data_IF_834492271131
#
_entry.id   IF_834492271131
#
_cell.length_a   1.000
_cell.length_b   1.000
_cell.length_c   1.000
_cell.angle_alpha   90.00
_cell.angle_beta   90.00
_cell.angle_gamma   90.00
#
_symmetry.space_group_name_H-M   'P 1'
#
loop_
_entity.id
_entity.type
_entity.pdbx_description
1 polymer ?
#
# COMPACT_ATOMS: atom_id res chain seq x y z
N UNK A 1 -10.77 31.83 -15.85
CA UNK A 1 -11.52 30.99 -15.16
C UNK A 1 -11.46 29.54 -15.47
N UNK A 2 -10.43 29.20 -14.39
CA UNK A 2 -10.12 27.69 -14.40
C UNK A 2 -11.39 27.00 -14.20
N UNK A 3 -11.98 26.12 -15.21
CA UNK A 3 -12.84 24.89 -15.22
C UNK A 3 -12.96 24.15 -14.29
N UNK A 4 -13.34 23.73 -13.00
CA UNK A 4 -13.63 23.44 -12.31
C UNK A 4 -14.09 22.11 -12.74
N UNK A 5 -12.90 21.21 -12.25
CA UNK A 5 -13.31 20.00 -12.70
C UNK A 5 -14.20 19.13 -12.13
N UNK A 6 -15.39 18.67 -12.70
CA UNK A 6 -16.60 17.83 -11.91
C UNK A 6 -15.98 16.71 -10.72
N UNK A 7 -16.60 16.69 -9.58
CA UNK A 7 -16.10 15.95 -8.51
C UNK A 7 -15.84 14.35 -9.38
N UNK A 8 -15.42 13.50 -8.89
CA UNK A 8 -16.11 11.99 -9.19
C UNK A 8 -15.77 11.38 -8.05
N UNK A 9 -16.98 10.39 -8.12
CA UNK A 9 -18.04 9.40 -7.62
C UNK A 9 -17.05 8.42 -7.37
N UNK A 10 -16.55 6.96 -6.72
CA UNK A 10 -16.17 5.99 -7.39
C UNK A 10 -16.93 5.20 -6.80
N UNK A 11 -17.12 3.74 -7.89
CA UNK A 11 -18.06 2.61 -7.27
C UNK A 11 -17.12 2.00 -7.09
N UNK A 12 -17.16 0.75 -6.07
CA UNK A 12 -16.13 -0.16 -6.05
C UNK A 12 -17.13 -1.68 -6.06
N UNK A 13 -16.98 -2.18 -7.12
CA UNK A 13 -17.72 -3.85 -7.61
C UNK A 13 -16.44 -4.75 -6.86
N UNK A 14 -17.02 -5.64 -6.31
CA UNK A 14 -16.29 -7.53 -6.05
C UNK A 14 -16.88 -8.26 -7.20
N UNK A 15 -16.40 -8.42 -8.20
CA UNK A 15 -16.60 -9.58 -9.06
C UNK A 15 -16.18 -10.69 -8.95
N UNK A 16 -17.52 -11.84 -9.11
CA UNK A 16 -17.02 -13.07 -8.86
C UNK A 16 -18.20 -14.21 -9.95
N UNK A 17 -17.53 -13.69 -10.96
CA UNK A 17 -17.43 -13.78 -12.36
C UNK A 17 -19.07 -13.68 -12.95
N UNK A 18 -20.17 -13.37 -12.70
CA UNK A 18 -21.20 -12.84 -12.60
C UNK A 18 -21.44 -11.75 -13.84
N UNK A 19 -21.13 -12.74 -15.23
CA UNK A 19 -20.38 -11.14 -16.44
C UNK A 19 -22.00 -10.72 -16.73
N UNK A 20 -23.21 -11.52 -16.39
CA UNK A 20 -24.80 -11.19 -16.98
C UNK A 20 -25.02 -10.16 -16.43
N UNK A 21 -25.12 -10.18 -14.88
CA UNK A 21 -25.22 -9.10 -13.83
C UNK A 21 -24.35 -8.11 -13.55
N UNK A 22 -22.97 -8.30 -14.00
CA UNK A 22 -22.51 -6.95 -13.77
C UNK A 22 -22.47 -6.03 -15.19
N UNK A 23 -23.00 -6.75 -16.31
CA UNK A 23 -23.69 -6.00 -17.30
C UNK A 23 -24.35 -5.29 -17.48
N UNK A 24 -25.89 -6.07 -17.20
CA UNK A 24 -27.46 -5.05 -16.57
C UNK A 24 -27.06 -3.90 -15.64
N UNK A 25 -26.15 -4.19 -14.64
CA UNK A 25 -25.87 -3.11 -13.39
C UNK A 25 -24.81 -2.49 -13.99
N UNK A 26 -24.17 -1.93 -15.20
CA UNK A 26 -23.50 -0.88 -15.28
C UNK A 26 -24.36 -0.56 -16.93
N UNK A 27 -25.02 -0.98 -17.40
CA UNK A 27 -26.11 -0.12 -18.14
C UNK A 27 -27.06 0.49 -17.64
N UNK A 28 -27.77 0.01 -16.46
CA UNK A 28 -28.49 0.91 -15.04
C UNK A 28 -27.26 2.22 -14.85
N UNK A 29 -26.34 1.94 -14.28
CA UNK A 29 -25.14 3.05 -13.86
C UNK A 29 -25.30 3.58 -14.56
N UNK A 30 -24.91 4.04 -16.23
CA UNK A 30 -25.10 5.06 -17.34
C UNK A 30 -26.28 5.57 -17.52
N UNK A 31 -27.46 4.80 -17.02
CA UNK A 31 -28.48 5.72 -17.54
C UNK A 31 -28.91 6.87 -16.15
N UNK A 32 -27.92 6.89 -14.90
CA UNK A 32 -28.08 7.99 -13.58
C UNK A 32 -27.49 8.88 -14.09
N UNK A 33 -28.87 9.99 -14.36
CA UNK A 33 -28.47 11.75 -14.77
C UNK A 33 -27.22 11.98 -14.44
N UNK A 34 -26.53 12.99 -14.31
CA UNK A 34 -25.05 13.43 -13.46
C UNK A 34 -25.18 15.26 -14.08
N UNK A 35 -25.68 16.14 -12.81
CA UNK A 35 -25.55 17.27 -13.52
C UNK A 35 -24.02 17.54 -13.17
N UNK A 36 -23.77 17.36 -11.83
CA UNK A 36 -22.85 18.03 -11.11
C UNK A 36 -21.27 17.10 -11.19
N UNK A 37 -21.46 15.59 -10.98
CA UNK A 37 -20.40 14.58 -10.60
C UNK A 37 -20.21 13.78 -11.81
N UNK A 38 -18.99 12.95 -11.64
CA UNK A 38 -18.79 11.92 -12.69
C UNK A 38 -18.62 10.75 -11.75
N UNK A 39 -19.04 9.33 -12.26
CA UNK A 39 -18.67 7.97 -11.87
C UNK A 39 -17.44 7.24 -12.31
N UNK A 40 -16.51 7.00 -11.90
CA UNK A 40 -16.02 6.01 -12.37
C UNK A 40 -16.02 4.33 -11.45
N UNK A 41 -15.75 3.77 -12.12
CA UNK A 41 -15.79 2.42 -11.51
C UNK A 41 -14.59 1.90 -11.76
N UNK A 42 -14.49 0.42 -10.21
CA UNK A 42 -13.31 0.02 -10.09
C UNK A 42 -14.39 -1.28 -9.79
N UNK A 43 -13.59 -2.50 -10.71
CA UNK A 43 -13.95 -3.56 -10.51
C UNK A 43 -12.85 -5.02 -9.91
N UNK A 44 -13.12 -5.52 -8.93
CA UNK A 44 -12.36 -6.11 -8.35
C UNK A 44 -12.16 -7.53 -8.41
N UNK A 45 -11.38 -8.42 -8.94
CA UNK A 45 -11.48 -9.59 -9.74
C UNK A 45 -10.68 -10.89 -8.94
N UNK A 46 -10.57 -12.12 -8.25
CA UNK A 46 -9.77 -12.59 -8.38
C UNK A 46 -9.24 -13.37 -9.75
N UNK A 47 -8.01 -13.57 -10.33
CA UNK A 47 -7.57 -14.92 -11.27
C UNK A 47 -7.51 -16.44 -10.62
N UNK A 48 -8.78 -16.80 -11.36
CA UNK A 48 -9.03 -18.21 -11.25
C UNK A 48 -9.92 -18.43 -9.77
N UNK A 49 -10.11 -20.12 -9.65
CA UNK A 49 -10.86 -20.21 -9.00
C UNK A 49 -10.78 -20.55 -7.42
N UNK A 50 -10.74 -19.42 -6.80
CA UNK A 50 -9.86 -18.95 -5.51
C UNK A 50 -10.65 -19.58 -4.61
N UNK A 51 -11.28 -20.43 -3.66
CA UNK A 51 -12.22 -20.36 -3.01
C UNK A 51 -11.63 -20.31 -1.49
N UNK A 52 -12.68 -19.71 -0.12
CA UNK A 52 -13.78 -18.65 -0.56
C UNK A 52 -13.66 -17.61 -1.07
N UNK A 53 -13.97 -17.10 -2.16
CA UNK A 53 -14.32 -16.04 -2.71
C UNK A 53 -14.68 -15.03 -1.25
N UNK A 54 -13.77 -14.31 -1.30
CA UNK A 54 -14.19 -12.62 -0.15
C UNK A 54 -14.53 -11.76 -0.66
N UNK A 55 -15.74 -11.42 -0.43
CA UNK A 55 -16.38 -10.14 -1.30
C UNK A 55 -15.72 -8.92 -0.35
N UNK A 56 -15.01 -8.68 1.04
CA UNK A 56 -14.97 -7.45 1.84
C UNK A 56 -13.19 -7.21 1.54
N UNK A 57 -12.84 -8.77 1.36
CA UNK A 57 -11.16 -8.89 1.11
C UNK A 57 -11.40 -7.50 -0.59
N UNK A 58 -12.25 -8.48 -1.42
CA UNK A 58 -12.24 -7.73 -2.82
C UNK A 58 -12.76 -5.81 -2.45
N UNK A 59 -13.49 -5.73 -1.71
CA UNK A 59 -13.59 -4.23 -1.14
C UNK A 59 -12.65 -3.69 -1.00
N UNK A 60 -12.12 -3.89 -0.06
CA UNK A 60 -11.11 -3.43 0.53
C UNK A 60 -10.12 -2.83 -0.42
N UNK A 61 -9.23 -4.05 -1.50
CA UNK A 61 -8.29 -3.77 -2.55
C UNK A 61 -8.87 -2.58 -2.98
N UNK A 62 -10.40 -2.56 -3.93
CA UNK A 62 -10.84 -1.60 -4.49
C UNK A 62 -11.04 -0.23 -3.39
N UNK A 63 -11.23 -0.37 -2.36
CA UNK A 63 -10.99 1.08 -1.73
C UNK A 63 -9.88 1.59 -1.23
N UNK A 64 -8.55 0.96 -1.53
CA UNK A 64 -7.67 1.06 -1.47
C UNK A 64 -7.03 1.77 -2.15
N UNK A 65 -7.36 1.42 -3.95
CA UNK A 65 -6.86 1.26 -5.09
C UNK A 65 -7.74 2.93 -5.44
N UNK A 66 -8.98 3.18 -5.08
CA UNK A 66 -9.70 4.31 -4.69
C UNK A 66 -8.76 5.66 -4.04
N UNK A 67 -8.32 5.09 -3.16
CA UNK A 67 -8.11 6.35 -2.14
C UNK A 67 -6.36 6.72 -2.55
N UNK A 68 -5.78 5.53 -3.43
CA UNK A 68 -4.51 6.18 -4.25
C UNK A 68 -4.94 7.68 -4.91
N UNK A 69 -6.02 7.32 -5.44
CA UNK A 69 -6.53 8.73 -6.48
C UNK A 69 -6.87 10.46 -5.93
N UNK A 70 -6.30 11.20 -6.79
CA UNK A 70 -7.05 12.59 -5.96
C UNK A 70 -7.84 12.75 -6.89
N UNK A 71 -8.63 13.59 -5.14
CA UNK A 71 -9.94 14.25 -5.56
C UNK A 71 -11.12 13.40 -5.26
N UNK A 72 -10.59 12.48 -4.22
CA UNK A 72 -12.00 11.22 -4.16
C UNK A 72 -12.63 11.70 -2.82
N UNK A 73 -13.68 12.24 -3.34
CA UNK A 73 -15.13 12.82 -2.56
C UNK A 73 -16.16 11.77 -1.76
N UNK A 74 -16.32 10.94 -2.98
CA UNK A 74 -17.45 9.80 -2.34
C UNK A 74 -16.72 8.36 -3.21
N UNK A 75 -17.29 7.46 -2.07
CA UNK A 75 -16.72 5.81 -2.63
C UNK A 75 -17.84 5.01 -1.91
N UNK A 76 -18.69 4.06 -3.04
CA UNK A 76 -19.32 3.70 -3.29
C UNK A 76 -18.83 2.03 -3.33
N UNK A 77 -19.54 1.10 -2.70
CA UNK A 77 -19.33 -0.32 -2.64
C UNK A 77 -20.68 -1.00 -3.31
N UNK A 78 -20.53 -1.53 -3.96
CA UNK A 78 -21.46 -1.80 -4.72
C UNK A 78 -21.56 -3.56 -5.18
N UNK A 79 -22.51 -4.61 -4.25
CA UNK A 79 -22.83 -5.83 -4.48
C UNK A 79 -23.86 -6.27 -5.67
N UNK A 80 -23.23 -7.15 -6.63
CA UNK A 80 -24.42 -7.69 -7.91
C UNK A 80 -25.47 -8.69 -6.77
N UNK A 81 -25.78 -8.62 -6.05
CA UNK A 81 -26.39 -9.34 -5.32
C UNK A 81 -27.87 -8.82 -5.75
N UNK A 82 -28.09 -7.17 -5.23
CA UNK A 82 -29.26 -6.97 -5.00
C UNK A 82 -29.55 -5.93 -6.79
N UNK A 83 -30.96 -5.26 -6.87
CA UNK A 83 -30.96 -4.51 -7.64
C UNK A 83 -31.01 -2.94 -7.58
N UNK A 84 -30.23 -2.42 -8.52
CA UNK A 84 -30.05 -0.74 -8.03
C UNK A 84 -31.46 -0.13 -8.21
N UNK A 85 -31.73 1.02 -7.35
CA UNK A 85 -32.58 2.14 -7.91
C UNK A 85 -32.28 2.89 -8.87
N UNK A 86 -33.50 2.87 -9.56
CA UNK A 86 -32.97 4.18 -10.62
C UNK A 86 -32.46 5.52 -10.45
N UNK A 87 -32.86 6.13 -9.46
CA UNK A 87 -32.91 7.49 -8.72
C UNK A 87 -31.89 7.22 -7.54
N UNK A 88 -30.60 6.53 -7.76
CA UNK A 88 -29.84 6.79 -6.70
C UNK A 88 -28.76 7.84 -6.77
N UNK A 89 -28.93 9.11 -5.91
CA UNK A 89 -27.52 10.35 -6.16
C UNK A 89 -26.60 9.21 -5.05
N UNK A 90 -25.62 8.91 -5.99
CA UNK A 90 -24.49 8.16 -5.26
C UNK A 90 -23.27 9.59 -4.39
N UNK A 91 -23.08 11.01 -4.83
CA UNK A 91 -22.82 11.68 -4.45
C UNK A 91 -23.41 12.35 -2.59
N UNK A 92 -24.42 11.64 -2.06
CA UNK A 92 -24.90 11.66 -1.18
C UNK A 92 -23.69 11.15 0.21
N UNK A 93 -22.50 11.04 0.22
CA UNK A 93 -21.39 10.33 1.17
C UNK A 93 -21.41 11.40 2.44
N UNK A 94 -21.95 12.36 2.86
CA UNK A 94 -21.37 13.17 3.83
C UNK A 94 -21.99 12.66 5.26
N UNK A 95 -22.57 11.29 5.41
CA UNK A 95 -22.66 10.15 6.11
C UNK A 95 -22.47 9.17 5.75
N UNK A 96 -21.93 7.96 6.24
CA UNK A 96 -21.92 6.67 5.71
C UNK A 96 -23.58 6.39 5.16
N UNK A 97 -23.93 5.40 4.03
CA UNK A 97 -25.33 5.24 3.98
C UNK A 97 -25.15 3.81 3.46
N UNK A 98 -26.17 2.73 3.67
CA UNK A 98 -26.71 2.00 2.89
C UNK A 98 -28.09 1.63 2.02
N UNK A 99 -28.11 2.15 0.77
CA UNK A 99 -29.16 2.31 -0.07
C UNK A 99 -29.96 1.14 0.22
N UNK A 100 -29.72 -0.02 -0.17
CA UNK A 100 -30.54 -0.91 -0.05
C UNK A 100 -31.15 -1.52 0.75
N UNK A 101 -30.65 -1.05 2.26
CA UNK A 101 -30.90 -1.41 3.89
C UNK A 101 -32.14 -1.90 4.79
N UNK A 102 -32.77 -2.10 3.63
CA UNK A 102 -34.67 -2.54 3.98
C UNK A 102 -35.10 -3.58 2.95
N UNK A 103 -34.56 -4.43 2.92
CA UNK A 103 -34.47 -5.51 2.11
C UNK A 103 -35.61 -6.63 2.57
N UNK A 104 -36.25 -7.12 1.56
CA UNK A 104 -37.46 -7.88 2.57
C UNK A 104 -36.73 -9.46 1.72
N UNK A 105 -35.68 -9.80 1.68
CA UNK A 105 -35.26 -11.07 1.58
C UNK A 105 -34.32 -11.47 2.83
N UNK A 106 -33.93 -10.47 3.64
CA UNK A 106 -32.36 -10.58 4.62
C UNK A 106 -33.84 -10.76 6.06
N UNK A 107 -34.10 -12.22 6.47
CA UNK A 107 -34.66 -11.68 7.94
C UNK A 107 -34.23 -10.75 8.74
N UNK A 108 -34.90 -9.74 8.77
CA UNK A 108 -34.91 -9.10 10.21
C UNK A 108 -34.52 -9.93 11.40
N UNK A 109 -33.62 -10.06 12.07
CA UNK A 109 -33.40 -11.33 13.51
C UNK A 109 -34.93 -9.67 14.39
N UNK A 110 -35.44 -10.62 15.22
CA UNK A 110 -36.38 -9.74 15.99
C UNK A 110 -35.32 -8.79 16.76
N UNK A 111 -35.94 -6.96 16.14
CA UNK A 111 -35.34 -5.71 17.05
C UNK A 111 -34.14 -5.36 16.02
N UNK A 112 -33.26 -6.12 15.75
CA UNK A 112 -31.75 -5.69 15.54
C UNK A 112 -31.54 -5.83 13.91
N UNK A 113 -31.84 -4.34 13.87
CA UNK A 113 -31.61 -4.11 11.75
C UNK A 113 -30.34 -3.68 11.92
N UNK A 114 -30.22 -4.54 10.99
CA UNK A 114 -28.11 -5.36 10.49
C UNK A 114 -28.18 -4.72 8.93
N UNK A 115 -27.83 -3.41 8.82
CA UNK A 115 -27.47 -3.16 7.50
C UNK A 115 -27.06 -4.06 5.98
N UNK A 116 -27.72 -4.67 4.71
CA UNK A 116 -27.57 -5.07 3.90
C UNK A 116 -26.05 -4.97 3.31
N UNK A 117 -25.62 -4.30 3.25
CA UNK A 117 -24.18 -3.91 3.28
C UNK A 117 -23.82 -4.26 1.69
N UNK A 118 -25.30 -3.78 0.81
CA UNK A 118 -25.22 -4.33 -0.61
C UNK A 118 -24.45 -3.09 -1.28
N UNK A 119 -25.26 -1.85 -1.23
CA UNK A 119 -25.38 -0.56 -1.55
C UNK A 119 -24.62 0.28 -0.58
N UNK A 120 -23.58 0.45 -0.50
CA UNK A 120 -22.75 1.10 0.52
C UNK A 120 -22.13 2.61 0.11
N UNK A 121 -22.82 4.07 0.61
CA UNK A 121 -21.83 4.97 0.56
C UNK A 121 -21.34 5.76 1.54
N UNK A 122 -19.64 6.50 1.38
CA UNK A 122 -19.40 6.82 2.26
C UNK A 122 -18.30 8.10 2.09
N UNK A 123 -17.96 8.92 2.65
CA UNK A 123 -17.01 9.69 2.45
C UNK A 123 -15.51 8.78 2.39
N UNK A 124 -14.08 9.40 1.69
CA UNK A 124 -13.18 8.69 1.57
C UNK A 124 -12.69 8.69 2.83
N UNK A 125 -12.88 9.75 3.83
CA UNK A 125 -12.24 9.88 5.02
C UNK A 125 -13.43 9.08 6.03
N UNK A 126 -14.54 8.65 6.07
CA UNK A 126 -14.87 7.60 6.93
C UNK A 126 -14.78 6.33 6.15
N UNK A 127 -14.31 5.64 4.72
CA UNK A 127 -13.71 4.39 4.95
C UNK A 127 -12.48 4.55 5.59
N UNK A 128 -11.13 5.46 5.76
CA UNK A 128 -10.41 5.56 6.55
C UNK A 128 -9.92 5.44 7.91
N UNK A 129 -11.16 6.36 8.68
CA UNK A 129 -11.59 5.90 9.81
C UNK A 129 -12.18 5.01 10.24
N UNK A 130 -12.85 3.83 9.72
CA UNK A 130 -13.79 2.62 9.77
C UNK A 130 -12.80 1.63 9.56
N UNK A 131 -11.63 1.60 9.18
CA UNK A 131 -10.49 0.77 8.14
C UNK A 131 -11.18 -0.22 7.33
N UNK A 132 -12.42 0.27 6.84
CA UNK A 132 -12.77 -0.39 5.76
C UNK A 132 -13.10 -1.16 6.23
N UNK A 133 -14.04 -2.95 5.37
CA UNK A 133 -14.11 -3.94 6.06
C UNK A 133 -13.04 -5.39 6.74
N UNK A 134 -13.79 -6.09 7.24
CA UNK A 134 -12.91 -7.50 7.67
C UNK A 134 -12.48 -8.00 6.76
N UNK A 135 -10.93 -8.38 6.90
CA UNK A 135 -9.89 -9.19 6.05
C UNK A 135 -10.50 -10.57 5.85
N UNK A 136 -11.11 -11.36 7.07
CA UNK A 136 -11.30 -12.19 8.01
C UNK A 136 -12.55 -13.05 7.39
N UNK A 137 -13.54 -12.63 7.32
CA UNK A 137 -14.74 -12.78 7.12
C UNK A 137 -15.18 -13.45 5.48
N UNK A 138 -15.71 -14.50 5.86
CA UNK A 138 -16.10 -15.12 4.57
C UNK A 138 -17.44 -15.94 3.99
N UNK A 139 -18.27 -15.08 5.24
CA UNK A 139 -19.94 -15.15 4.91
C UNK A 139 -20.52 -14.23 5.01
N UNK A 140 -21.17 -13.81 4.37
CA UNK A 140 -21.77 -12.36 3.82
C UNK A 140 -22.66 -11.56 4.88
N UNK A 141 -23.60 -12.72 6.03
CA UNK A 141 -23.76 -12.09 7.26
C UNK A 141 -22.92 -11.18 8.51
N UNK A 142 -21.79 -12.18 8.53
CA UNK A 142 -20.34 -11.67 9.37
C UNK A 142 -19.96 -10.33 8.88
N UNK A 143 -19.73 -9.91 7.40
CA UNK A 143 -19.67 -8.58 6.59
C UNK A 143 -20.63 -7.69 6.95
N UNK A 144 -21.88 -7.95 6.90
CA UNK A 144 -22.42 -7.05 7.37
C UNK A 144 -22.39 -6.37 8.47
N UNK A 145 -22.89 -7.13 9.73
CA UNK A 145 -23.10 -7.33 10.92
C UNK A 145 -21.39 -6.21 11.42
N UNK A 146 -19.92 -6.71 10.93
CA UNK A 146 -19.22 -6.05 11.16
C UNK A 146 -18.91 -4.67 10.68
N UNK A 147 -19.50 -4.42 9.21
CA UNK A 147 -19.36 -3.18 8.89
C UNK A 147 -20.17 -2.16 9.83
N UNK A 148 -21.09 -2.54 9.74
CA UNK A 148 -22.25 -1.72 10.90
C UNK A 148 -21.74 -1.59 11.83
N UNK A 149 -20.93 -1.93 13.12
CA UNK A 149 -20.52 -2.10 14.13
C UNK A 149 -19.13 -1.25 13.70
N UNK A 150 -18.26 -1.02 12.97
CA UNK A 150 -17.19 -0.41 12.45
C UNK A 150 -17.72 1.34 12.39
N UNK A 151 -18.98 1.88 12.25
CA UNK A 151 -19.52 2.88 12.08
C UNK A 151 -19.74 3.45 13.08
N UNK A 152 -20.30 2.47 13.53
CA UNK A 152 -21.45 2.61 15.07
C UNK A 152 -20.26 2.90 16.10
N UNK A 153 -18.96 2.27 16.18
CA UNK A 153 -17.91 2.45 16.99
C UNK A 153 -16.75 3.14 16.80
N UNK A 154 -17.24 3.93 15.83
CA UNK A 154 -16.53 5.42 14.96
C UNK A 154 -17.36 6.35 15.57
N UNK A 155 -18.67 6.64 15.53
CA UNK A 155 -19.11 7.61 16.07
C UNK A 155 -19.73 8.07 14.88
N UNK A 156 -19.87 7.28 14.03
CA UNK A 156 -20.08 7.83 12.50
C UNK A 156 -21.99 7.72 12.44
N UNK A 157 -22.40 6.93 12.96
CA UNK A 157 -23.43 6.54 12.99
C UNK A 157 -24.44 6.72 14.41
N UNK A 158 -25.35 7.30 14.81
CA UNK A 158 -25.59 7.11 16.37
C UNK A 158 -26.72 6.01 16.12
N UNK A 159 -26.61 5.63 18.17
CA UNK A 159 -26.81 3.87 18.47
C UNK A 159 -27.98 4.01 18.12
N UNK A 160 -29.13 4.99 17.47
CA UNK A 160 -30.01 4.60 17.11
C UNK A 160 -30.67 4.69 15.94
N UNK A 161 -29.34 5.62 15.43
CA UNK A 161 -29.70 5.76 13.78
C UNK A 161 -29.55 4.22 12.75
N UNK A 162 -29.83 4.47 11.84
CA UNK A 162 -29.96 3.04 11.10
C UNK A 162 -29.36 3.57 9.98
N UNK A 163 -28.05 3.30 9.43
CA UNK A 163 -27.50 3.30 7.94
C UNK A 163 -28.31 3.45 6.99
N UNK A 164 -29.48 2.88 6.78
CA UNK A 164 -30.76 3.43 6.09
C UNK A 164 -31.35 4.96 6.03
N UNK A 165 -30.99 6.06 4.84
CA UNK A 165 -31.70 7.18 5.19
C UNK A 165 -32.16 7.48 3.63
N UNK A 166 -32.39 6.82 2.63
CA UNK A 166 -33.25 7.07 1.34
C UNK A 166 -33.43 5.99 0.32
N UNK A 167 -34.23 6.46 -0.37
CA UNK A 167 -35.00 6.13 -1.43
C UNK A 167 -36.31 4.59 -0.92
N UNK A 168 -37.32 4.86 -1.10
CA UNK A 168 -38.96 4.56 -1.11
C UNK A 168 -38.40 2.81 -0.76
N UNK A 169 -38.88 2.02 0.32
CA UNK A 169 -39.05 0.86 0.85
C UNK A 169 -39.31 0.01 -0.35
N UNK A 170 -39.62 0.15 -1.25
CA UNK A 170 -39.81 -0.82 -2.26
C UNK A 170 -38.49 -0.55 -3.85
N UNK A 171 -37.58 0.14 -3.69
CA UNK A 171 -37.00 -0.04 -4.63
C UNK A 171 -35.73 -0.50 -5.02
N UNK A 172 -34.80 -1.08 -4.14
CA UNK A 172 -34.11 -2.81 -3.87
C UNK A 172 -34.69 -3.76 -3.96
N UNK A 173 -34.78 -4.74 -5.30
CA UNK A 173 -35.35 -6.28 -5.08
C UNK A 173 -33.96 -6.93 -5.26
N UNK A 174 -34.31 -8.33 -4.53
CA UNK A 174 -33.28 -9.44 -4.44
C UNK A 174 -32.95 -9.63 -5.71
N UNK A 175 -32.08 -10.11 -6.51
CA UNK A 175 -31.43 -10.88 -7.63
C UNK A 175 -31.69 -12.32 -7.55
N UNK A 176 -31.79 -12.75 -6.73
CA UNK A 176 -31.92 -14.25 -6.27
C UNK A 176 -32.74 -14.61 -6.38
N UNK A 177 -33.54 -15.61 -6.72
CA UNK A 177 -34.61 -16.77 -7.12
C UNK A 177 -34.71 -18.02 -5.86
N UNK A 178 -34.04 -18.14 -5.00
CA UNK A 178 -33.92 -19.32 -4.09
C UNK A 178 -34.00 -18.47 -2.65
N UNK A 179 -34.59 -17.04 -2.49
CA UNK A 179 -34.99 -16.80 -1.16
C UNK A 179 -35.79 -17.95 0.10
N UNK A 180 -36.52 -18.54 -0.94
CA UNK A 180 -37.28 -19.79 -0.17
C UNK A 180 -36.74 -20.87 0.96
N UNK A 181 -35.39 -20.84 0.38
CA UNK A 181 -34.67 -22.33 0.91
C UNK A 181 -33.52 -22.11 1.99
N UNK A 182 -33.68 -20.38 2.38
CA UNK A 182 -32.50 -20.20 3.10
C UNK A 182 -33.48 -19.61 4.60
N UNK A 183 -34.73 -20.40 4.32
CA UNK A 183 -35.84 -20.01 5.54
C UNK A 183 -35.04 -21.03 6.70
N UNK A 184 -34.29 -21.67 6.68
CA UNK A 184 -33.72 -22.80 7.52
C UNK A 184 -32.60 -22.96 7.80
N UNK A 185 -32.19 -22.25 8.63
CA UNK A 185 -30.76 -22.32 9.98
C UNK A 185 -30.04 -21.26 9.74
N UNK A 186 -30.52 -20.05 10.14
CA UNK A 186 -29.85 -18.72 10.82
C UNK A 186 -29.20 -18.56 12.47
N UNK A 187 -28.46 -20.31 12.42
CA UNK A 187 -27.72 -19.91 14.15
C UNK A 187 -26.65 -18.46 14.11
N UNK A 188 -27.23 -18.21 15.58
CA UNK A 188 -26.71 -16.61 16.03
C UNK A 188 -25.18 -16.07 15.16
N UNK A 189 -25.67 -15.00 15.09
CA UNK A 189 -24.48 -13.97 13.93
C UNK A 189 -23.42 -13.99 15.18
N UNK A 190 -22.75 -14.95 15.64
CA UNK A 190 -21.88 -14.84 16.03
C UNK A 190 -20.28 -14.10 15.40
N UNK A 191 -20.61 -12.87 15.29
CA UNK A 191 -19.47 -11.90 14.85
C UNK A 191 -19.51 -10.35 15.73
N UNK A 192 -18.47 -10.96 16.68
CA UNK A 192 -17.90 -9.35 17.78
C UNK A 192 -18.91 -8.71 18.72
N UNK A 193 -18.62 -8.74 20.14
CA UNK A 193 -19.21 -8.30 20.77
C UNK A 193 -18.85 -6.46 20.14
N UNK A 194 -20.17 -5.68 20.77
CA UNK A 194 -19.90 -4.49 20.56
C UNK A 194 -19.02 -3.73 20.96
N UNK A 195 -18.24 -4.17 21.61
CA UNK A 195 -16.38 -4.02 22.45
C UNK A 195 -15.29 -4.30 21.76
N UNK A 196 -15.53 -4.92 20.42
CA UNK A 196 -14.14 -5.76 20.00
C UNK A 196 -13.70 -4.69 19.30
N UNK A 197 -12.07 -4.34 19.52
CA UNK A 197 -11.31 -3.23 18.89
C UNK A 197 -10.66 -4.05 17.76
N UNK A 198 -10.95 -5.40 17.38
CA UNK A 198 -10.31 -5.94 16.65
C UNK A 198 -10.12 -5.29 14.91
N UNK A 199 -10.95 -4.75 14.87
CA UNK A 199 -11.37 -4.04 13.42
C UNK A 199 -10.33 -2.46 13.20
N UNK A 200 -9.57 -1.92 14.38
CA UNK A 200 -8.62 -1.54 14.08
C UNK A 200 -7.19 -1.75 13.85
N UNK A 201 -6.81 -3.25 13.84
CA UNK A 201 -6.14 -4.07 13.04
C UNK A 201 -6.72 -4.86 12.07
N UNK A 202 -7.49 -5.06 11.68
CA UNK A 202 -8.04 -5.72 10.60
C UNK A 202 -9.27 -5.14 9.65
N UNK A 203 -8.55 -4.94 8.57
CA UNK A 203 -8.95 -4.22 7.27
C UNK A 203 -8.09 -3.25 6.63
N UNK A 204 -8.54 -2.23 5.88
CA UNK A 204 -7.51 -1.65 4.87
C UNK A 204 -6.02 -1.48 5.30
N UNK A 205 -6.03 -1.11 6.62
CA UNK A 205 -4.81 -0.99 6.70
C UNK A 205 -3.67 -2.31 6.40
N UNK A 206 -4.47 -3.28 6.43
CA UNK A 206 -3.67 -4.51 6.73
C UNK A 206 -3.84 -5.44 5.63
N UNK A 207 -4.64 -5.20 4.75
CA UNK A 207 -5.29 -5.92 3.70
C UNK A 207 -4.25 -6.12 2.48
N UNK A 208 -3.72 -7.32 2.00
CA UNK A 208 -2.53 -7.99 1.35
C UNK A 208 -2.94 -8.04 -0.01
N UNK A 209 -2.52 -7.21 -1.32
CA UNK A 209 -3.02 -8.29 -2.54
C UNK A 209 -1.81 -8.02 -3.60
N UNK A 210 -2.20 -8.47 -4.76
CA UNK A 210 -1.37 -8.22 -6.13
C UNK A 210 -2.26 -7.99 -6.58
N UNK A 211 -2.54 -6.79 -7.63
CA UNK A 211 -3.11 -6.49 -8.82
C UNK A 211 -1.75 -7.23 -10.24
N UNK A 212 -2.13 -8.45 -10.75
CA UNK A 212 -2.05 -9.12 -11.92
C UNK A 212 -1.68 -8.65 -13.18
N UNK A 213 -3.04 -8.03 -13.23
CA UNK A 213 -3.80 -6.95 -14.65
C UNK A 213 -4.63 -6.03 -14.50
N UNK A 214 -4.33 -4.56 -14.71
CA UNK A 214 -5.52 -3.92 -15.04
C UNK A 214 -5.61 -3.34 -16.16
N UNK A 215 -6.93 -3.22 -16.50
CA UNK A 215 -7.42 -3.18 -17.91
C UNK A 215 -8.46 -2.28 -17.72
N UNK A 216 -9.19 -1.63 -18.83
CA UNK A 216 -10.29 -0.83 -19.13
C UNK A 216 -11.63 -1.98 -19.88
N UNK A 217 -12.52 -2.03 -19.25
CA UNK A 217 -13.41 -2.48 -20.16
C UNK A 217 -14.12 -1.78 -20.84
N UNK A 218 -15.70 -3.05 -21.57
CA UNK A 218 -16.40 -1.80 -22.83
C UNK A 218 -17.12 -0.68 -22.21
N UNK A 219 -17.27 -0.80 -20.87
CA UNK A 219 -17.95 0.12 -20.08
C UNK A 219 -17.49 1.68 -19.68
N UNK A 220 -16.00 1.30 -19.76
CA UNK A 220 -14.82 2.34 -19.13
C UNK A 220 -14.75 2.34 -17.72
N UNK A 221 -15.11 0.95 -16.89
CA UNK A 221 -14.59 0.70 -15.66
C UNK A 221 -13.25 0.37 -15.83
N UNK A 222 -12.24 0.60 -14.51
CA UNK A 222 -10.95 -0.43 -14.82
C UNK A 222 -11.27 -1.50 -14.21
N UNK A 223 -10.95 -2.42 -14.90
CA UNK A 223 -11.07 -4.13 -14.15
C UNK A 223 -9.46 -4.55 -13.46
N UNK A 224 -9.47 -4.80 -11.83
CA UNK A 224 -8.41 -5.33 -11.90
C UNK A 224 -8.30 -6.59 -11.29
N UNK A 225 -7.53 -7.73 -11.80
CA UNK A 225 -7.13 -9.07 -11.48
C UNK A 225 -6.19 -9.58 -10.51
N UNK A 226 -6.54 -9.64 -8.80
CA UNK A 226 -5.77 -10.01 -8.36
C UNK A 226 -5.21 -11.44 -8.17
N UNK A 227 -3.81 -11.58 -8.16
CA UNK A 227 -3.16 -12.97 -7.88
C UNK A 227 -2.81 -12.83 -6.82
N UNK A 228 -3.63 -14.14 -6.05
CA UNK A 228 -3.59 -13.97 -4.38
C UNK A 228 -2.49 -14.93 -4.14
N UNK A 229 -1.82 -15.59 -4.74
CA UNK A 229 -0.30 -16.16 -4.44
C UNK A 229 0.83 -14.54 -4.82
N UNK A 230 0.97 -13.93 -3.51
CA UNK A 230 1.95 -13.04 -3.57
C UNK A 230 3.43 -13.93 -3.65
N UNK A 231 3.64 -14.94 -4.37
CA UNK A 231 5.19 -15.64 -4.86
C UNK A 231 5.68 -14.71 -6.02
N UNK A 232 7.09 -14.62 -5.85
CA UNK A 232 7.96 -14.41 -6.62
C UNK A 232 7.80 -15.61 -7.62
N UNK A 233 8.10 -15.33 -8.72
CA UNK A 233 8.52 -16.21 -9.77
C UNK A 233 9.56 -16.35 -10.28
N UNK A 234 10.14 -16.96 -11.36
CA UNK A 234 11.95 -17.02 -11.83
C UNK A 234 12.00 -16.29 -12.85
N UNK A 235 10.65 -15.72 -13.13
CA UNK A 235 10.82 -14.20 -13.89
C UNK A 235 11.55 -12.90 -13.45
N UNK A 236 10.61 -13.27 -12.46
CA UNK A 236 11.28 -11.97 -11.49
C UNK A 236 12.68 -12.20 -10.67
N UNK A 237 13.30 -12.76 -10.65
CA UNK A 237 14.40 -13.08 -10.24
C UNK A 237 15.47 -12.44 -10.84
N UNK A 238 15.12 -11.82 -12.18
CA UNK A 238 16.54 -11.23 -12.63
C UNK A 238 16.23 -9.77 -11.66
N UNK A 239 15.05 -8.88 -11.47
CA UNK A 239 14.82 -7.74 -11.07
C UNK A 239 15.80 -8.02 -9.72
N UNK A 240 15.66 -9.23 -8.90
CA UNK A 240 16.09 -9.19 -7.35
C UNK A 240 17.45 -9.33 -7.69
N UNK A 241 18.68 -10.31 -8.23
CA UNK A 241 19.46 -10.27 -8.38
C UNK A 241 20.60 -9.30 -9.18
N UNK A 242 20.44 -8.04 -8.50
CA UNK A 242 20.96 -7.15 -8.88
C UNK A 242 22.52 -7.19 -8.72
N UNK A 243 23.16 -6.44 -9.38
CA UNK A 243 25.02 -6.59 -8.96
C UNK A 243 25.11 -6.53 -7.44
N UNK A 244 26.41 -7.35 -7.14
CA UNK A 244 26.46 -7.53 -5.69
C UNK A 244 26.34 -5.88 -4.68
N UNK A 245 26.60 -5.00 -5.14
CA UNK A 245 26.46 -3.74 -4.59
C UNK A 245 25.16 -3.08 -4.42
N UNK A 246 24.22 -3.33 -4.84
CA UNK A 246 23.00 -3.22 -4.77
C UNK A 246 22.09 -4.00 -3.81
N UNK A 247 22.67 -5.47 -4.03
CA UNK A 247 21.73 -6.48 -3.63
C UNK A 247 21.61 -6.62 -2.32
N UNK A 248 20.08 -7.35 -2.06
CA UNK A 248 19.64 -7.67 -0.83
C UNK A 248 21.10 -8.22 0.67
N UNK A 249 21.28 -7.71 1.91
CA UNK A 249 21.76 -8.50 2.37
C UNK A 249 20.96 -9.87 3.29
N UNK A 250 21.64 -11.17 3.17
CA UNK A 250 20.96 -12.04 3.66
C UNK A 250 21.78 -12.14 5.31
N UNK A 251 20.75 -12.65 6.25
CA UNK A 251 21.78 -12.86 7.68
C UNK A 251 20.76 -14.35 7.69
N UNK A 252 21.50 -15.39 7.75
CA UNK A 252 21.09 -16.64 7.72
C UNK A 252 20.38 -17.03 9.46
N UNK A 253 21.25 -16.91 10.25
CA UNK A 253 21.50 -16.69 11.74
C UNK A 253 20.05 -16.29 12.06
N UNK A 254 19.52 -14.86 11.42
CA UNK A 254 17.75 -14.21 11.64
C UNK A 254 16.71 -14.36 10.76
N UNK A 255 16.47 -15.07 10.06
CA UNK A 255 16.28 -15.28 9.02
C UNK A 255 15.65 -14.11 8.29
N UNK A 256 16.58 -13.13 8.25
CA UNK A 256 16.40 -11.99 6.92
C UNK A 256 17.26 -11.73 6.21
N UNK A 257 16.21 -10.41 5.26
CA UNK A 257 16.72 -10.13 4.15
C UNK A 257 16.40 -8.95 3.70
N UNK A 258 17.52 -7.84 3.93
CA UNK A 258 17.41 -6.67 4.18
C UNK A 258 17.84 -5.74 2.45
N UNK A 259 16.75 -5.43 2.55
CA UNK A 259 17.00 -4.26 1.40
C UNK A 259 17.24 -3.21 1.50
N UNK A 260 18.30 -2.28 0.81
CA UNK A 260 18.52 -0.99 1.10
C UNK A 260 19.25 -0.51 -0.11
N UNK A 261 18.37 0.98 -0.21
CA UNK A 261 19.33 1.88 -1.04
C UNK A 261 20.52 2.40 -0.87
N UNK A 262 21.22 2.94 -1.75
CA UNK A 262 22.75 3.96 -1.90
C UNK A 262 21.64 5.43 -1.42
N UNK A 263 22.57 6.23 -0.52
CA UNK A 263 22.17 7.14 0.16
C UNK A 263 20.70 7.04 1.50
N UNK A 264 20.81 5.75 1.96
CA UNK A 264 19.90 5.43 3.20
C UNK A 264 20.43 5.29 4.13
N UNK A 265 21.41 5.11 4.48
CA UNK A 265 22.05 4.95 5.72
C UNK A 265 22.68 3.68 5.78
N UNK A 266 23.21 3.54 4.28
CA UNK A 266 23.89 1.86 4.02
C UNK A 266 25.23 1.30 4.76
N UNK A 267 25.93 2.28 4.83
CA UNK A 267 27.22 1.94 5.90
C UNK A 267 26.61 1.76 7.15
N UNK A 268 25.70 2.31 7.67
CA UNK A 268 25.26 2.11 9.03
C UNK A 268 25.01 1.09 8.94
N UNK A 269 23.59 0.40 8.63
CA UNK A 269 23.24 -1.17 8.67
C UNK A 269 24.45 -1.95 8.31
N UNK A 270 25.20 -2.15 7.54
CA UNK A 270 26.35 -3.01 7.06
C UNK A 270 27.22 -3.14 8.15
N UNK A 271 27.75 -1.91 8.94
CA UNK A 271 28.14 -1.91 10.43
C UNK A 271 27.31 -2.72 11.53
N UNK A 272 26.25 -2.88 11.48
CA UNK A 272 25.25 -3.52 12.72
C UNK A 272 25.47 -4.68 11.93
N UNK A 273 25.40 -5.30 10.83
CA UNK A 273 25.12 -6.77 10.60
C UNK A 273 26.30 -7.41 10.37
N UNK A 274 26.87 -6.66 9.88
CA UNK A 274 28.51 -7.35 10.70
C UNK A 274 29.21 -7.36 12.40
N UNK A 275 28.14 -6.28 12.90
CA UNK A 275 28.92 -6.70 14.09
C UNK A 275 27.83 -7.74 14.72
N UNK A 276 26.77 -8.05 14.95
CA UNK A 276 25.53 -8.86 15.28
C UNK A 276 26.37 -10.40 14.52
N UNK A 277 26.87 -10.06 13.43
CA UNK A 277 27.26 -11.58 12.85
C UNK A 277 28.41 -11.90 13.49
N UNK A 278 29.21 -11.33 14.26
CA UNK A 278 30.71 -11.47 15.07
C UNK A 278 31.98 -11.34 13.45
N UNK A 279 31.33 -10.46 12.83
CA UNK A 279 32.59 -10.63 11.49
C UNK A 279 34.09 -9.36 12.15
N UNK A 280 34.57 -10.22 12.00
CA UNK A 280 35.87 -9.41 12.48
C UNK A 280 36.12 -8.22 12.17
N UNK A 281 35.93 -7.30 11.96
CA UNK A 281 35.81 -5.84 11.32
C UNK A 281 37.66 -5.71 10.98
N UNK A 282 37.88 -5.80 9.66
CA UNK A 282 38.73 -4.17 9.60
C UNK A 282 38.21 -2.80 9.61
N UNK A 283 37.83 -2.25 10.02
CA UNK A 283 36.82 -1.28 10.59
C UNK A 283 37.37 0.09 9.69
N UNK A 284 37.07 0.37 7.87
CA UNK A 284 37.59 1.00 7.14
C UNK A 284 36.38 1.68 6.88
N UNK A 285 35.87 2.56 6.22
CA UNK A 285 34.76 3.10 5.74
C UNK A 285 34.90 2.52 4.22
N UNK A 286 35.59 2.56 4.13
CA UNK A 286 36.53 1.67 2.58
C UNK A 286 35.86 0.39 2.41
N UNK A 287 36.46 -0.34 3.01
CA UNK A 287 36.29 -1.87 2.94
C UNK A 287 34.34 -2.44 3.75
N UNK A 288 33.40 -1.60 4.32
CA UNK A 288 31.96 -1.79 4.43
C UNK A 288 31.29 -1.48 2.87
N UNK A 289 32.26 -0.51 2.15
CA UNK A 289 31.65 -0.42 0.99
C UNK A 289 31.88 -1.92 0.09
N UNK A 290 32.99 -2.42 0.06
CA UNK A 290 33.27 -3.38 -0.71
C UNK A 290 32.97 -4.74 -0.34
N UNK A 291 32.10 -5.12 -1.06
CA UNK A 291 30.97 -6.20 -1.13
C UNK A 291 31.37 -7.53 -0.74
N UNK A 292 33.27 -7.74 -1.57
CA UNK A 292 33.55 -8.41 -1.49
C UNK A 292 35.02 -9.21 0.14
N UNK A 293 34.89 -7.70 0.49
CA UNK A 293 36.06 -7.40 1.87
C UNK A 293 34.90 -7.06 2.99
N UNK A 294 33.86 -6.82 2.76
CA UNK A 294 32.80 -6.65 4.27
C UNK A 294 31.94 -7.71 4.99
N UNK A 295 32.47 -9.36 4.29
CA UNK A 295 32.17 -10.50 4.79
C UNK A 295 30.49 -10.66 4.87
N UNK A 296 29.79 -9.67 4.75
CA UNK A 296 28.15 -10.01 4.22
C UNK A 296 27.53 -10.54 3.26
N UNK A 297 26.70 -11.84 3.41
CA UNK A 297 25.88 -12.16 2.35
C UNK A 297 24.99 -11.75 1.81
N UNK A 298 24.61 -12.15 0.23
CA UNK A 298 23.91 -11.04 -0.16
C UNK A 298 23.27 -12.44 -1.06
N UNK A 299 21.96 -11.81 -1.64
CA UNK A 299 21.04 -12.61 -2.49
C UNK A 299 22.03 -13.29 -4.01
N UNK A 300 22.93 -12.68 -4.17
CA UNK A 300 23.77 -13.41 -5.25
C UNK A 300 24.53 -14.22 -4.76
N UNK A 301 25.18 -14.49 -3.76
CA UNK A 301 25.50 -15.83 -2.89
C UNK A 301 24.68 -17.21 -2.93
N UNK A 302 23.51 -16.26 -3.53
CA UNK A 302 22.89 -18.09 -3.59
C UNK A 302 21.89 -18.58 -5.07
N UNK A 303 21.92 -19.47 -4.91
CA UNK A 303 21.19 -19.96 -6.31
C UNK A 303 19.60 -19.60 -6.41
N UNK A 304 19.33 -19.59 -7.59
CA UNK A 304 17.53 -18.93 -7.77
C UNK A 304 16.57 -19.37 -6.84
N UNK A 305 16.96 -20.89 -7.38
CA UNK A 305 15.38 -21.50 -6.12
C UNK A 305 15.77 -21.41 -4.52
N UNK A 306 16.68 -21.33 -4.04
CA UNK A 306 17.06 -20.83 -2.90
C UNK A 306 16.20 -19.51 -2.10
N UNK A 307 16.71 -18.12 -3.27
CA UNK A 307 16.10 -17.07 -2.88
C UNK A 307 14.77 -17.49 -3.21
N UNK A 308 14.27 -17.91 -3.82
CA UNK A 308 12.86 -18.09 -4.18
C UNK A 308 12.36 -18.72 -3.06
N UNK A 309 13.09 -19.83 -2.62
CA UNK A 309 12.41 -20.26 -1.47
C UNK A 309 12.38 -19.89 -0.25
N UNK A 310 13.02 -18.63 -0.14
CA UNK A 310 13.35 -17.76 1.14
C UNK A 310 12.98 -16.66 0.63
N UNK A 311 12.28 -15.61 -0.36
CA UNK A 311 11.67 -14.81 -0.57
C UNK A 311 10.12 -15.54 -0.05
N UNK A 312 9.99 -16.26 -0.73
CA UNK A 312 8.35 -16.91 -0.59
C UNK A 312 7.78 -17.71 0.74
N UNK A 313 9.03 -16.80 2.05
CA UNK A 313 8.92 -18.07 3.29
C UNK A 313 8.25 -17.18 4.06
N UNK A 314 7.00 -16.90 4.44
CA UNK A 314 6.84 -16.02 5.00
C UNK A 314 7.22 -16.03 7.25
N UNK A 315 8.31 -17.37 7.55
CA UNK A 315 9.04 -17.27 8.62
C UNK A 315 9.88 -16.50 8.21
N UNK A 316 10.74 -15.94 6.92
CA UNK A 316 11.97 -14.96 6.86
C UNK A 316 11.21 -13.66 7.33
N UNK A 317 12.09 -12.96 8.06
CA UNK A 317 11.86 -11.29 8.06
C UNK A 317 12.34 -10.06 6.72
N UNK A 318 11.47 -9.55 6.00
CA UNK A 318 12.01 -9.44 4.66
C UNK A 318 11.95 -7.49 5.53
N UNK A 319 12.89 -6.56 4.94
CA UNK A 319 12.91 -5.18 5.21
C UNK A 319 13.28 -4.45 4.21
N UNK A 320 13.27 -3.69 4.05
CA UNK A 320 12.99 -2.46 2.78
C UNK A 320 13.15 -1.09 3.35
N UNK A 321 14.89 -0.54 3.47
CA UNK A 321 15.09 0.78 4.25
C UNK A 321 15.50 1.93 3.26
N UNK A 322 14.79 3.03 3.35
CA UNK A 322 14.34 3.76 2.42
C UNK A 322 14.42 5.27 2.84
N UNK A 323 14.93 6.00 1.76
CA UNK A 323 14.76 7.32 2.63
C UNK A 323 13.84 8.30 1.60
N UNK A 324 13.39 9.22 1.75
CA UNK A 324 12.57 10.25 1.07
C UNK A 324 13.20 11.08 -0.16
N UNK A 325 12.82 10.63 -1.31
CA UNK A 325 13.40 11.11 -2.81
C UNK A 325 14.19 11.94 -2.93
N UNK A 326 13.14 13.36 -2.61
CA UNK A 326 14.03 14.64 -2.77
C UNK A 326 15.45 14.75 -1.98
N UNK A 327 15.26 14.41 -0.71
CA UNK A 327 16.32 14.50 0.21
C UNK A 327 17.75 13.19 -0.16
N UNK A 328 17.47 12.05 -0.47
CA UNK A 328 18.32 10.68 -1.14
C UNK A 328 18.89 11.74 -2.49
N UNK A 329 18.22 12.37 -3.16
CA UNK A 329 18.78 13.30 -4.51
C UNK A 329 19.61 14.47 -4.36
N UNK A 330 19.00 15.31 -3.37
CA UNK A 330 19.99 16.13 -2.61
C UNK A 330 21.28 15.44 -1.98
N UNK A 331 21.11 14.72 -1.47
CA UNK A 331 22.44 13.79 -1.28
C UNK A 331 23.17 13.18 -1.90
N UNK A 332 22.83 12.47 -3.49
CA UNK A 332 23.75 12.31 -4.40
C UNK A 332 23.94 13.46 -4.97
N UNK A 333 23.20 14.50 -5.48
CA UNK A 333 23.82 15.24 -5.69
C UNK A 333 25.14 16.21 -5.40
N UNK A 334 24.59 16.15 -4.21
CA UNK A 334 25.97 17.00 -2.89
C UNK A 334 27.18 15.58 -2.66
N UNK A 335 27.06 14.79 -3.06
CA UNK A 335 28.07 13.97 -2.90
C UNK A 335 28.51 13.32 -4.05
N UNK A 336 27.49 13.01 -5.01
CA UNK A 336 28.32 12.47 -6.46
C UNK A 336 28.86 13.48 -7.35
N UNK A 337 27.28 13.99 -7.63
CA UNK A 337 26.65 15.19 -8.62
C UNK A 337 28.02 16.27 -8.77
N UNK A 338 28.62 16.10 -7.41
CA UNK A 338 29.27 17.52 -7.55
C UNK A 338 30.88 16.74 -7.85
N UNK A 339 31.07 16.10 -7.71
CA UNK A 339 32.63 15.10 -8.20
C UNK A 339 32.63 15.34 -9.47
N UNK A 340 33.27 15.91 -10.06
CA UNK A 340 33.52 15.78 -11.44
C UNK A 340 34.22 14.69 -11.70
N UNK A 341 35.22 14.14 -11.16
CA UNK A 341 35.47 12.45 -11.89
C UNK A 341 34.81 11.79 -11.98
N UNK A 342 33.45 11.52 -10.70
CA UNK A 342 32.42 10.83 -10.92
C UNK A 342 31.88 11.06 -11.68
N UNK A 343 31.15 12.36 -11.82
CA UNK A 343 30.24 12.37 -13.26
C UNK A 343 30.47 12.40 -14.44
N UNK A 344 32.00 12.66 -14.49
CA UNK A 344 32.72 11.97 -15.74
C UNK A 344 32.78 10.92 -16.33
N UNK A 345 33.21 10.00 -15.17
CA UNK A 345 33.05 8.69 -15.31
C UNK A 345 32.10 7.71 -15.51
N UNK A 346 31.04 8.00 -14.93
CA UNK A 346 29.78 7.41 -15.00
C UNK A 346 28.66 7.66 -15.46
N UNK A 347 28.78 9.36 -15.96
CA UNK A 347 27.84 9.99 -16.53
C UNK A 347 28.23 10.75 -17.96
N UNK A 348 29.70 10.78 -18.25
CA UNK A 348 30.36 11.60 -19.19
C UNK A 348 29.87 12.90 -19.62
N UNK A 349 28.94 13.35 -17.94
CA UNK A 349 28.99 15.26 -18.38
C UNK A 349 29.09 15.77 -17.00
N UNK A 350 29.97 17.13 -16.96
CA UNK A 350 29.65 17.28 -15.20
C UNK A 350 28.34 18.00 -15.27
N UNK A 351 28.08 18.82 -13.88
CA UNK A 351 26.85 18.97 -13.35
C UNK A 351 27.37 20.15 -12.45
N UNK A 352 26.80 21.17 -12.51
CA UNK A 352 27.45 22.58 -11.68
C UNK A 352 25.73 22.94 -10.66
N UNK A 353 24.68 22.60 -11.06
CA UNK A 353 23.32 23.10 -9.96
C UNK A 353 23.03 21.12 -9.70
N UNK A 354 21.35 21.89 -8.95
CA UNK A 354 20.95 20.83 -9.02
C UNK A 354 19.65 20.56 -10.13
N UNK A 355 19.30 21.25 -10.65
CA UNK A 355 18.73 21.47 -11.88
C UNK A 355 19.56 20.65 -13.00
N UNK A 356 20.61 20.74 -13.46
CA UNK A 356 21.48 20.16 -14.76
C UNK A 356 21.15 18.51 -14.21
N UNK A 357 22.05 18.35 -12.83
CA UNK A 357 21.65 17.02 -12.29
C UNK A 357 20.27 16.27 -12.51
N UNK A 358 19.13 17.18 -12.06
CA UNK A 358 17.94 16.41 -12.02
C UNK A 358 17.57 16.31 -13.46
N UNK A 359 18.32 16.88 -14.47
CA UNK A 359 18.16 16.78 -15.42
C UNK A 359 18.56 15.36 -16.42
N UNK A 360 20.12 15.20 -16.17
CA UNK A 360 21.12 14.50 -16.20
C UNK A 360 20.88 12.91 -15.92
N UNK A 361 20.14 12.81 -14.80
CA UNK A 361 19.96 11.98 -13.83
C UNK A 361 18.76 10.87 -14.68
N UNK A 362 17.72 11.87 -15.70
CA UNK A 362 16.31 11.42 -16.10
C UNK A 362 17.49 9.98 -17.15
N UNK A 363 18.87 10.22 -17.80
CA UNK A 363 19.64 9.69 -18.95
C UNK A 363 20.07 8.60 -18.35
N UNK A 364 20.93 9.29 -17.46
CA UNK A 364 21.71 8.67 -16.89
C UNK A 364 21.73 7.84 -15.64
N UNK A 365 22.08 6.60 -15.21
CA UNK A 365 21.38 5.52 -14.73
C UNK A 365 22.94 5.27 -13.66
N UNK A 366 22.44 5.32 -12.54
CA UNK A 366 23.56 4.83 -11.55
C UNK A 366 22.62 4.35 -9.93
N UNK A 367 23.00 3.52 -9.54
CA UNK A 367 22.58 2.76 -7.93
C UNK A 367 22.40 4.40 -6.75
N UNK A 368 23.35 5.28 -6.91
CA UNK A 368 22.72 6.43 -6.17
C UNK A 368 21.61 7.15 -6.29
N UNK A 369 20.88 7.39 -7.51
CA UNK A 369 19.55 7.84 -7.58
C UNK A 369 18.95 6.97 -8.58
N UNK A 370 18.87 6.03 -8.68
CA UNK A 370 17.98 4.94 -9.36
C UNK A 370 16.60 4.78 -7.94
N UNK A 371 15.92 4.22 -8.88
CA UNK A 371 14.56 3.85 -8.13
C UNK A 371 14.69 2.80 -6.45
N UNK A 372 14.23 3.45 -5.41
CA UNK A 372 14.16 2.23 -4.56
C UNK A 372 13.28 1.15 -4.53
N UNK A 373 12.31 1.37 -5.51
CA UNK A 373 11.41 0.19 -5.76
C UNK A 373 11.80 -1.01 -6.92
N UNK A 374 12.52 -1.83 -6.37
CA UNK A 374 13.63 -2.81 -6.64
C UNK A 374 13.01 -4.35 -7.26
N UNK A 375 11.84 -4.42 -6.12
CA UNK A 375 10.91 -5.57 -6.43
C UNK A 375 9.54 -5.63 -6.98
N UNK A 376 8.71 -6.20 -7.67
CA UNK A 376 7.27 -6.34 -8.14
C UNK A 376 6.82 -5.95 -6.99
N UNK A 377 5.90 -4.66 -7.20
CA UNK A 377 5.07 -3.97 -6.32
C UNK A 377 4.11 -4.48 -5.11
N UNK A 378 3.71 -5.74 -6.04
CA UNK A 378 3.05 -6.58 -4.49
C UNK A 378 3.59 -7.43 -3.55
N UNK A 379 4.78 -7.61 -3.90
CA UNK A 379 6.34 -8.12 -3.09
C UNK A 379 6.15 -7.11 -1.91
N UNK A 380 5.78 -5.94 -1.58
CA UNK A 380 6.22 -4.72 -0.78
C UNK A 380 5.22 -4.96 0.38
N UNK A 381 4.12 -5.58 -0.13
CA UNK A 381 2.98 -6.24 0.64
C UNK A 381 3.87 -7.03 1.99
N UNK A 382 5.23 -7.79 1.50
CA UNK A 382 5.39 -8.74 2.61
C UNK A 382 6.90 -8.30 3.30
N UNK A 383 7.35 -6.74 2.78
CA UNK A 383 8.29 -6.47 3.37
C UNK A 383 7.58 -5.33 4.21
N UNK A 384 8.82 -5.26 5.56
CA UNK A 384 8.68 -4.39 6.34
C UNK A 384 9.42 -3.05 6.13
N UNK A 385 8.42 -1.92 5.41
CA UNK A 385 9.42 -0.93 5.53
C UNK A 385 9.99 -0.05 6.47
N UNK A 386 11.36 0.25 7.11
CA UNK A 386 11.85 1.37 7.67
C UNK A 386 12.36 2.68 6.81
N UNK A 387 12.19 3.64 7.50
CA UNK A 387 12.65 5.27 6.99
C UNK A 387 13.65 5.59 7.82
N UNK A 388 14.41 6.24 6.73
CA UNK A 388 15.64 6.95 6.91
C UNK A 388 15.64 8.07 8.47
N UNK A 389 14.16 8.65 8.23
CA UNK A 389 13.88 9.48 9.18
C UNK A 389 13.73 8.70 10.83
N UNK A 390 13.38 7.59 11.08
CA UNK A 390 13.23 6.67 11.98
C UNK A 390 14.51 5.69 12.23
N UNK A 391 15.53 6.12 11.95
CA UNK A 391 16.43 4.85 11.66
C UNK A 391 17.04 4.35 12.93
N UNK A 392 16.93 5.28 14.13
CA UNK A 392 17.08 4.91 15.28
C UNK A 392 16.16 3.44 15.86
N UNK A 393 14.69 4.26 15.82
CA UNK A 393 13.63 3.68 16.60
C UNK A 393 13.49 2.08 15.68
N UNK A 394 13.74 2.35 14.47
CA UNK A 394 13.55 1.17 13.54
C UNK A 394 14.62 -0.30 13.83
N UNK A 395 15.75 0.84 13.73
CA UNK A 395 17.09 0.04 14.29
C UNK A 395 16.23 -1.13 15.43
N UNK A 396 16.11 -0.39 16.66
CA UNK A 396 15.81 -0.94 17.93
C UNK A 396 14.21 -1.92 17.48
N UNK A 397 13.78 -1.85 16.74
CA UNK A 397 12.20 -2.74 16.76
C UNK A 397 12.27 -3.76 15.64
N UNK A 398 13.65 -3.76 14.74
CA UNK A 398 13.95 -4.13 13.96
C UNK A 398 14.69 -5.97 14.39
N UNK A 399 16.36 -5.27 14.82
CA UNK A 399 17.08 -6.62 15.97
C UNK A 399 16.46 -7.07 17.27
N UNK A 400 14.77 -6.37 17.54
CA UNK A 400 14.41 -7.11 18.87
C UNK A 400 13.57 -8.01 18.04
N UNK A 401 12.83 -7.57 16.76
CA UNK A 401 11.83 -8.73 16.09
C UNK A 401 12.45 -9.79 15.39
N UNK A 402 13.94 -10.07 14.95
CA UNK A 402 14.87 -10.61 14.76
C UNK A 402 15.82 -11.43 15.80
N UNK A 403 15.01 -11.37 17.26
CA UNK A 403 15.99 -11.65 18.74
C UNK A 403 17.66 -11.26 18.12
N UNK A 404 17.93 -10.37 17.79
CA UNK A 404 19.44 -9.98 17.59
C UNK A 404 19.96 -8.97 18.81
N UNK A 405 18.88 -8.27 19.19
CA UNK A 405 19.00 -7.03 20.47
C UNK A 405 19.40 -7.95 21.48
N UNK A 406 20.29 -7.06 22.39
CA UNK A 406 20.91 -7.28 23.59
C UNK A 406 21.85 -5.79 23.99
N UNK A 407 22.22 -5.81 25.25
CA UNK A 407 22.85 -4.61 25.71
C UNK A 407 24.09 -4.79 25.26
N UNK A 408 24.72 -5.66 24.83
CA UNK A 408 25.88 -5.25 24.37
C UNK A 408 26.10 -4.69 22.95
N UNK A 409 24.79 -4.76 22.00
CA UNK A 409 24.71 -4.16 20.85
C UNK A 409 23.84 -3.01 21.22
N UNK A 410 23.07 -2.75 22.17
CA UNK A 410 22.68 -0.92 22.32
C UNK A 410 24.05 -0.28 22.90
N UNK A 411 24.97 -0.40 23.48
CA UNK A 411 26.29 -0.17 24.02
C UNK A 411 27.06 0.03 22.81
N UNK A 412 26.94 -0.81 21.83
CA UNK A 412 27.43 -0.58 20.55
C UNK A 412 27.38 0.06 19.76
N UNK A 413 25.95 0.22 19.57
CA UNK A 413 25.11 1.19 18.95
C UNK A 413 25.54 3.17 19.36
N UNK A 414 25.64 3.04 21.15
CA UNK A 414 25.78 3.94 21.54
C UNK A 414 27.14 4.96 21.47
N UNK A 415 28.22 3.61 21.07
CA UNK A 415 29.31 4.19 20.74
C UNK A 415 29.94 4.97 19.91
N UNK A 416 30.84 5.79 19.55
CA UNK A 416 31.44 6.62 18.63
C UNK A 416 31.98 6.24 17.41
N UNK A 417 32.31 4.55 17.46
CA UNK A 417 32.19 3.18 16.45
C UNK A 417 30.58 3.41 15.10
N UNK A 418 29.50 3.81 16.31
CA UNK A 418 28.19 3.75 15.13
C UNK A 418 27.53 4.69 14.57
N UNK A 419 28.14 6.06 15.04
CA UNK A 419 27.53 7.09 15.31
C UNK A 419 27.46 7.52 13.69
N UNK A 420 25.87 7.76 13.39
CA UNK A 420 25.63 8.60 11.98
C UNK A 420 26.62 9.93 12.33
N UNK A 421 26.62 10.08 13.26
CA UNK A 421 26.97 11.41 13.78
C UNK A 421 28.84 11.98 13.41
N UNK A 422 29.59 11.24 13.56
CA UNK A 422 31.31 11.43 13.81
C UNK A 422 32.27 11.70 12.50
N UNK A 423 31.16 11.78 11.06
CA UNK A 423 31.25 12.42 10.29
C UNK A 423 30.40 13.10 9.81
N UNK A 424 30.31 14.48 9.31
CA UNK A 424 29.06 15.26 8.92
C UNK A 424 28.64 13.80 7.63
N UNK A 425 27.24 13.11 7.59
CA UNK A 425 26.94 12.51 6.44
C UNK A 425 27.12 14.13 5.44
N UNK A 426 27.42 13.52 4.37
CA UNK A 426 27.89 15.00 3.29
C UNK A 426 26.96 15.87 2.99
N UNK A 427 27.17 17.05 4.11
CA UNK A 427 26.62 18.25 4.04
C UNK A 427 24.72 18.15 3.86
N UNK A 428 24.50 17.41 5.29
CA UNK A 428 22.96 17.83 5.53
C UNK A 428 21.73 18.24 4.49
N UNK A 429 21.48 17.00 3.97
CA UNK A 429 21.06 17.25 2.69
C UNK A 429 19.58 17.65 3.41
N UNK A 430 18.88 17.02 4.30
CA UNK A 430 17.81 17.58 5.02
C UNK A 430 17.23 18.86 4.83
N UNK A 431 18.08 19.40 5.86
CA UNK A 431 18.45 20.73 6.48
C UNK A 431 19.01 22.15 5.03
N UNK A 432 19.31 21.57 3.98
CA UNK A 432 19.55 22.19 2.77
C UNK A 432 18.31 21.84 1.72
N UNK A 433 17.46 21.30 1.71
CA UNK A 433 16.32 21.40 0.96
C UNK A 433 15.66 22.16 0.32
N UNK A 434 15.22 23.16 1.40
CA UNK A 434 15.09 24.53 1.11
C UNK A 434 15.93 25.09 0.01
N UNK A 435 17.22 25.74 0.12
CA UNK A 435 18.46 25.77 -0.36
C UNK A 435 18.25 25.86 -2.07
N UNK A 436 17.99 24.56 -2.11
CA UNK A 436 18.59 23.81 -3.44
C UNK A 436 16.80 23.49 -4.34
N UNK A 437 16.00 23.27 -3.72
CA UNK A 437 14.86 22.69 -4.71
C UNK A 437 13.89 24.12 -4.67
N UNK A 438 13.52 24.48 -6.43
CA UNK A 438 12.51 25.25 -6.20
C UNK A 438 11.69 24.58 -6.31
N UNK A 439 10.11 24.87 -6.47
CA UNK A 439 8.96 24.11 -6.54
C UNK A 439 8.62 23.73 -7.90
N UNK A 440 9.71 23.86 -8.85
CA UNK A 440 9.53 22.97 -10.42
C UNK A 440 10.27 21.58 -10.16
N UNK A 441 11.67 21.95 -9.42
CA UNK A 441 12.21 21.09 -9.31
C UNK A 441 11.57 19.84 -8.81
N UNK A 442 11.13 19.98 -7.46
CA UNK A 442 9.96 19.54 -6.48
C UNK A 442 9.25 18.49 -7.19
N UNK A 443 8.30 19.09 -7.95
CA UNK A 443 7.56 18.66 -8.82
C UNK A 443 8.06 17.43 -10.00
N UNK A 444 9.42 17.81 -10.24
CA UNK A 444 10.07 17.06 -10.97
C UNK A 444 10.66 15.86 -10.61
N UNK A 445 11.21 15.84 -9.76
CA UNK A 445 11.23 14.59 -8.09
C UNK A 445 10.18 14.00 -7.87
N UNK A 446 8.84 14.55 -7.59
CA UNK A 446 7.38 13.83 -7.45
C UNK A 446 7.14 13.01 -8.55
N UNK A 447 7.64 13.47 -10.02
CA UNK A 447 7.09 12.97 -11.32
C UNK A 447 8.23 11.44 -11.56
N UNK A 448 9.43 11.86 -11.49
CA UNK A 448 10.48 10.99 -11.65
C UNK A 448 10.34 9.38 -10.71
N UNK A 449 9.92 9.81 -9.41
CA UNK A 449 10.12 8.55 -8.56
C UNK A 449 8.56 8.50 -8.25
N UNK A 450 7.64 8.90 -8.39
CA UNK A 450 6.07 8.48 -8.20
C UNK A 450 5.95 6.97 -7.63
N UNK A 451 6.54 5.89 -8.59
CA UNK A 451 6.29 4.85 -8.20
C UNK A 451 7.03 4.78 -6.02
N UNK A 452 8.22 5.54 -6.27
CA UNK A 452 8.45 5.59 -4.63
C UNK A 452 7.20 5.95 -3.75
N UNK A 453 6.82 7.15 -3.75
CA UNK A 453 5.78 7.48 -3.47
C UNK A 453 4.63 6.85 -3.35
N UNK A 454 4.11 6.04 -3.95
CA UNK A 454 2.96 5.41 -3.57
C UNK A 454 3.23 4.17 -2.83
N UNK A 455 4.47 3.34 -3.08
CA UNK A 455 4.68 2.06 -2.73
C UNK A 455 5.52 2.85 -1.42
N UNK A 456 6.05 3.47 -1.04
CA UNK A 456 6.58 3.48 0.55
C UNK A 456 5.74 4.42 0.99
N UNK A 457 4.83 5.21 0.37
CA UNK A 457 3.72 5.59 1.23
C UNK A 457 4.71 7.18 1.85
N UNK A 458 5.42 7.69 1.21
CA UNK A 458 6.27 9.08 1.19
C UNK A 458 4.80 10.22 1.09
N UNK A 459 4.59 11.33 1.94
CA UNK A 459 3.76 12.25 1.75
C UNK A 459 4.62 13.46 0.57
N UNK A 460 3.67 13.41 -0.53
CA UNK A 460 2.99 14.67 -1.85
C UNK A 460 3.34 16.10 -1.05
N UNK A 461 4.13 16.84 -0.22
CA UNK A 461 4.22 18.03 0.55
C UNK A 461 4.98 18.75 -0.27
N UNK A 462 4.64 19.70 -0.77
CA UNK A 462 5.95 20.97 -1.60
C UNK A 462 6.36 21.56 -0.23
N UNK A 463 7.73 21.84 0.00
CA UNK A 463 8.10 22.14 0.78
C UNK A 463 8.24 24.26 0.41
N UNK A 464 7.63 24.57 -0.64
CA UNK A 464 7.89 26.07 -0.64
C UNK A 464 5.98 25.99 -0.96
N UNK A 465 5.13 25.97 -0.04
CA UNK A 465 3.81 25.96 -0.27
C UNK A 465 2.95 27.67 0.43
#
# INVERSE_FOLDING_TARGET
>A
MTVLEKPIVYVVIPFDGRENKYETYMENLQRIKRKEWKIQTIVVQHDGNISPFSRAFLLNIGIREVLKRRSVKCIATLNLDVSMPPNVDFFMCDKPKDVCGDLTCINHVDGVYVSSANIVLASADHWKVVNGYTNKASKKEDVRANLYHRFKASGLIRSHEKLTDFANKKSCKCIDQNADERKKKTKQIMYHSDDSNEWKTDGLTNTKYCIDKSYTDKFGSTRLKINSTLKLSNSEMAMIKRPLYTSAIVLLKYKLIFFWSEKSGCTYWKRIFQYIQGIKMIMTEENAHHAFKNGLLTITHFKDSEVLSVMNNDSWTKVAFVREPRERILSSFLDKGLDDHFMKYFCKKKVKSLSEFIKLIKTCKDRHWESQVRLPRCFYNHITIGYMSDIKSFTMLLLKKVGAWNDNVEKWLQSKNVSIATRPHARNAKEKILKYYTRELEQDIFDMYADEYDVFHFEKKLFHS
#
